data_IF_326322461550
#
_entry.id   IF_326322461550
#
_cell.length_a   1.000
_cell.length_b   1.000
_cell.length_c   1.000
_cell.angle_alpha   90.00
_cell.angle_beta   90.00
_cell.angle_gamma   90.00
#
_symmetry.space_group_name_H-M   'P 1'
#
loop_
_entity.id
_entity.type
_entity.pdbx_description
1 polymer ?
#
# COMPACT_ATOMS: atom_id res chain seq x y z
N UNK A 1 29.89 -25.22 -6.36
CA UNK A 1 29.42 -24.55 -5.19
C UNK A 1 28.31 -23.65 -5.74
N UNK A 2 26.95 -24.04 -6.00
CA UNK A 2 26.01 -22.51 -5.96
C UNK A 2 25.60 -21.75 -4.39
N UNK A 3 26.22 -20.55 -4.07
CA UNK A 3 26.26 -20.35 -2.62
C UNK A 3 24.74 -19.65 -2.90
N UNK A 4 24.01 -19.31 -1.72
CA UNK A 4 22.64 -19.36 -1.66
C UNK A 4 21.85 -17.94 -2.29
N UNK A 5 20.91 -17.77 -2.66
CA UNK A 5 20.11 -16.86 -3.47
C UNK A 5 20.07 -15.82 -2.05
N UNK A 6 20.64 -14.67 -2.12
CA UNK A 6 20.22 -13.55 -1.38
C UNK A 6 18.57 -12.86 -1.89
N UNK A 7 17.92 -13.03 -0.87
CA UNK A 7 16.60 -12.72 -1.05
C UNK A 7 16.89 -10.93 -0.47
N UNK A 8 16.29 -10.13 -1.75
CA UNK A 8 16.64 -8.74 -1.80
C UNK A 8 16.05 -7.96 -0.69
N UNK A 9 16.38 -7.80 0.43
CA UNK A 9 16.02 -7.14 1.44
C UNK A 9 15.74 -5.58 1.02
N UNK A 10 14.66 -5.41 1.07
CA UNK A 10 13.59 -3.79 -0.09
C UNK A 10 14.61 -2.90 1.35
N UNK A 11 15.83 -2.22 0.79
CA UNK A 11 15.88 -1.15 1.26
C UNK A 11 14.83 -0.11 1.88
N UNK A 12 14.49 0.39 2.84
CA UNK A 12 13.64 1.13 3.07
C UNK A 12 13.21 2.76 2.59
N UNK A 13 14.10 3.32 1.59
CA UNK A 13 13.80 3.93 0.21
C UNK A 13 13.35 3.71 -0.55
N UNK A 14 13.26 2.23 -1.28
CA UNK A 14 12.43 1.69 -2.00
C UNK A 14 10.54 1.08 -1.75
N UNK A 15 10.54 1.48 -1.12
CA UNK A 15 9.12 0.58 -0.70
C UNK A 15 8.31 1.28 -1.29
N UNK A 16 6.92 0.83 -1.79
CA UNK A 16 5.73 1.48 -2.31
C UNK A 16 5.14 1.60 -1.25
N UNK A 17 3.88 2.35 -1.72
CA UNK A 17 2.61 3.00 -1.32
C UNK A 17 2.10 1.72 -0.32
N UNK A 18 1.49 1.02 -2.21
CA UNK A 18 1.21 -0.30 -1.60
C UNK A 18 1.25 -1.67 -0.54
N UNK A 19 2.55 -1.49 -0.55
CA UNK A 19 3.24 -2.13 0.49
C UNK A 19 3.19 -1.53 2.06
N UNK A 20 3.32 -0.19 1.51
CA UNK A 20 3.57 0.43 3.05
C UNK A 20 2.12 0.57 3.91
N UNK A 21 0.98 0.96 3.12
CA UNK A 21 -0.39 0.44 3.54
C UNK A 21 -0.51 -1.25 4.15
N UNK A 22 -0.16 -1.97 3.43
CA UNK A 22 -0.22 -3.46 4.13
C UNK A 22 0.34 -3.73 5.50
N UNK A 23 1.64 -3.06 5.68
CA UNK A 23 2.95 -2.96 6.60
C UNK A 23 1.83 -2.34 8.15
N UNK A 24 1.34 -1.03 7.88
CA UNK A 24 0.58 -0.34 8.70
C UNK A 24 -0.46 -1.27 8.78
N UNK A 25 -1.37 -1.40 8.11
CA UNK A 25 -2.68 -2.66 8.00
C UNK A 25 -2.45 -3.43 8.49
N UNK A 26 -1.31 -4.01 8.92
CA UNK A 26 -0.67 -5.45 9.45
C UNK A 26 -0.43 -5.50 11.39
N UNK A 27 -0.51 -4.47 11.43
CA UNK A 27 -0.22 -4.21 13.32
C UNK A 27 -1.92 -3.50 13.58
N UNK A 28 -2.62 -4.11 14.33
CA UNK A 28 -3.67 -3.44 14.82
C UNK A 28 -3.27 -2.19 15.62
N UNK A 29 -2.05 -1.76 16.25
CA UNK A 29 -2.17 -0.29 17.02
C UNK A 29 -2.14 0.65 15.92
N UNK A 30 -2.07 0.91 14.64
CA UNK A 30 -2.94 1.39 14.17
C UNK A 30 -3.88 1.84 13.34
N UNK A 31 -4.89 1.23 13.82
CA UNK A 31 -6.41 0.95 14.21
C UNK A 31 -6.88 2.61 14.07
N UNK A 32 -6.01 3.82 15.00
CA UNK A 32 -6.88 5.00 14.80
C UNK A 32 -6.16 5.65 13.62
N UNK A 33 -5.13 5.50 12.58
CA UNK A 33 -5.34 6.22 11.53
C UNK A 33 -5.75 5.35 9.85
N UNK A 34 -5.36 3.99 10.28
CA UNK A 34 -5.83 2.97 9.28
C UNK A 34 -5.79 1.95 9.19
N UNK A 35 -7.44 1.17 8.88
CA UNK A 35 -8.30 -0.57 9.48
C UNK A 35 -8.61 -0.83 8.34
N UNK A 36 -8.17 -2.44 8.59
CA UNK A 36 -9.60 -3.38 7.91
C UNK A 36 -11.03 -3.30 7.83
N UNK A 37 -11.41 -3.35 7.26
CA UNK A 37 -13.18 -3.14 7.99
C UNK A 37 -13.90 -3.47 6.31
N UNK A 38 -15.07 -4.07 6.52
CA UNK A 38 -15.51 -5.02 6.05
C UNK A 38 -15.43 -6.20 5.53
N UNK A 39 -15.31 -6.29 3.98
CA UNK A 39 -15.03 -7.71 3.51
C UNK A 39 -13.65 -8.08 3.50
N UNK A 40 -12.98 -8.75 3.00
CA UNK A 40 -11.59 -9.27 2.33
C UNK A 40 -11.09 -8.26 1.47
N UNK A 41 -9.96 -7.65 2.85
CA UNK A 41 -9.09 -6.71 1.33
C UNK A 41 -9.83 -5.49 1.71
N UNK A 42 -11.23 -4.96 2.10
CA UNK A 42 -11.47 -3.65 2.27
C UNK A 42 -11.07 -2.96 3.31
N UNK A 43 -10.30 -1.47 3.40
CA UNK A 43 -9.65 -1.05 4.46
C UNK A 43 -10.40 0.79 4.38
N UNK A 44 -10.15 1.63 5.46
CA UNK A 44 -10.26 2.59 5.34
C UNK A 44 -8.88 3.39 6.04
N UNK A 45 -8.77 4.64 5.34
CA UNK A 45 -8.12 5.74 5.95
C UNK A 45 -8.78 6.24 7.26
N UNK A 46 -8.72 6.16 8.44
CA UNK A 46 -9.39 6.53 9.52
C UNK A 46 -8.89 8.04 9.45
N UNK A 47 -7.89 8.35 9.57
CA UNK A 47 -7.24 9.56 9.65
C UNK A 47 -6.11 9.24 8.51
N UNK A 48 -6.89 10.24 7.69
CA UNK A 48 -5.87 10.23 6.17
C UNK A 48 -4.37 11.25 6.01
N UNK A 49 -4.72 12.19 6.72
CA UNK A 49 -3.87 13.10 7.44
C UNK A 49 -2.51 12.93 7.60
N UNK A 50 -2.41 11.55 8.79
CA UNK A 50 -1.31 11.00 9.55
C UNK A 50 -0.98 10.14 8.89
N UNK A 51 -1.61 8.81 7.82
CA UNK A 51 -1.38 8.45 7.05
C UNK A 51 -0.13 8.67 6.10
N UNK A 52 -1.00 9.93 5.21
CA UNK A 52 -0.18 10.71 4.70
C UNK A 52 1.21 11.67 5.27
N UNK A 53 1.17 11.45 6.01
CA UNK A 53 2.39 12.59 7.15
C UNK A 53 3.14 10.91 7.01
N UNK A 54 2.96 9.68 8.08
CA UNK A 54 3.68 8.87 8.22
C UNK A 54 4.50 8.06 6.68
N UNK A 55 3.79 8.02 5.48
CA UNK A 55 4.10 7.77 4.13
C UNK A 55 5.02 9.15 3.64
N UNK A 56 4.68 10.59 4.19
CA UNK A 56 6.36 11.34 3.79
C UNK A 56 7.37 11.43 4.65
N UNK A 57 6.96 10.21 5.76
CA UNK A 57 8.28 10.36 6.83
C UNK A 57 9.52 9.16 6.09
N UNK A 58 8.37 8.19 6.11
CA UNK A 58 8.99 6.53 4.98
C UNK A 58 9.75 7.20 3.95
N UNK A 59 9.11 8.18 2.68
CA UNK A 59 9.88 8.61 1.54
C UNK A 59 10.65 9.84 1.41
N UNK A 60 11.21 10.30 2.98
CA UNK A 60 11.66 12.08 3.18
C UNK A 60 10.75 13.00 2.20
N UNK A 61 9.66 12.71 2.30
CA UNK A 61 9.14 13.76 1.77
C UNK A 61 8.16 14.81 2.27
N UNK A 62 8.80 16.14 2.84
CA UNK A 62 8.12 16.68 3.94
C UNK A 62 6.86 17.37 3.66
N UNK A 63 6.68 17.52 2.49
CA UNK A 63 5.49 18.44 1.91
C UNK A 63 4.34 17.25 1.18
N UNK A 64 4.49 15.83 1.73
CA UNK A 64 3.37 14.85 1.74
C UNK A 64 1.95 14.45 2.23
N UNK A 65 0.99 14.97 1.26
CA UNK A 65 -0.47 15.14 2.04
C UNK A 65 -1.32 14.36 1.44
N UNK A 66 -2.67 14.08 1.73
CA UNK A 66 -3.64 13.17 1.15
C UNK A 66 -3.98 12.98 0.05
N UNK A 67 -3.86 14.86 -0.79
CA UNK A 67 -4.65 14.93 -1.70
C UNK A 67 -3.31 14.44 -2.96
N UNK A 68 -2.35 14.30 -2.48
CA UNK A 68 -0.94 13.72 -3.44
C UNK A 68 -0.90 12.17 -2.71
N UNK A 69 -1.23 11.54 -1.51
CA UNK A 69 -1.25 10.56 -1.68
C UNK A 69 -2.40 9.56 -2.22
N UNK A 70 -4.01 9.93 -2.28
CA UNK A 70 -5.01 9.74 -3.01
C UNK A 70 -4.58 9.94 -4.35
N UNK A 71 -3.76 10.75 -5.01
CA UNK A 71 -3.34 10.69 -6.61
C UNK A 71 -2.71 9.63 -6.68
N UNK A 72 -1.60 8.89 -5.74
CA UNK A 72 -0.97 7.84 -5.87
C UNK A 72 -2.36 6.79 -5.70
N UNK A 73 -2.76 6.68 -5.05
CA UNK A 73 -4.26 5.24 -5.01
C UNK A 73 -4.71 5.25 -6.50
N UNK A 74 -5.16 6.24 -7.14
CA UNK A 74 -5.31 6.29 -8.14
C UNK A 74 -4.46 5.61 -9.45
N UNK A 75 -3.74 6.36 -9.19
CA UNK A 75 -2.96 5.31 -10.38
C UNK A 75 -2.54 3.25 -9.88
N UNK A 76 -3.08 3.04 -8.96
CA UNK A 76 -3.51 1.23 -8.62
C UNK A 76 -4.72 0.81 -9.64
N UNK A 77 -5.51 2.06 -9.45
CA UNK A 77 -6.81 1.07 -10.02
C UNK A 77 -6.58 0.24 -11.54
N UNK A 78 -5.91 1.24 -12.21
CA UNK A 78 -5.93 0.58 -13.63
C UNK A 78 -4.46 -0.68 -13.50
N UNK A 79 -4.00 -0.93 -12.36
CA UNK A 79 -3.09 -1.62 -12.30
C UNK A 79 -3.13 -3.00 -11.56
N UNK A 80 -4.98 -3.18 -11.11
CA UNK A 80 -5.37 -4.15 -10.70
C UNK A 80 -4.45 -4.30 -9.09
N UNK A 81 -3.64 -3.34 -8.36
CA UNK A 81 -3.52 -3.57 -7.36
C UNK A 81 -4.43 -3.04 -6.10
N UNK A 82 -5.25 -2.27 -6.45
CA UNK A 82 -6.69 -1.46 -5.43
C UNK A 82 -7.38 -0.92 -5.92
N UNK A 83 -8.74 -0.78 -5.53
CA UNK A 83 -9.51 -0.14 -5.81
C UNK A 83 -10.37 1.49 -4.67
N UNK A 84 -11.24 2.34 -5.42
CA UNK A 84 -12.35 3.08 -4.66
C UNK A 84 -13.21 2.20 -4.21
N UNK A 85 -13.65 2.01 -2.83
CA UNK A 85 -15.34 1.92 -2.38
C UNK A 85 -15.43 3.33 -2.41
N UNK A 86 -16.99 3.46 -3.59
CA UNK A 86 -17.58 4.06 -4.12
C UNK A 86 -18.79 4.34 -2.53
N UNK A 87 -19.37 5.37 -2.49
CA UNK A 87 -20.20 5.98 -1.42
C UNK A 87 -19.55 5.38 0.34
N UNK A 88 -18.37 5.51 0.32
CA UNK A 88 -17.73 5.38 1.76
C UNK A 88 -16.54 6.50 1.51
N UNK A 89 -16.87 7.22 2.39
CA UNK A 89 -15.17 8.13 2.59
C UNK A 89 -13.75 6.98 2.75
N UNK A 90 -12.62 7.73 2.03
CA UNK A 90 -11.55 6.33 2.63
C UNK A 90 -11.31 5.58 2.29
N UNK A 91 -12.13 5.26 2.31
CA UNK A 91 -12.15 3.04 1.82
C UNK A 91 -11.98 3.05 0.48
N UNK A 92 -11.05 1.87 0.46
CA UNK A 92 -10.44 0.93 -0.72
C UNK A 92 -10.48 -0.12 -0.46
N UNK A 93 -9.92 -0.93 -1.80
CA UNK A 93 -9.91 -2.68 -1.18
C UNK A 93 -9.09 -3.15 -2.53
N UNK A 94 -7.98 -3.74 -1.56
CA UNK A 94 -7.41 -4.33 -2.76
C UNK A 94 -7.23 -5.68 -3.16
N UNK A 95 -6.71 -5.74 -4.47
CA UNK A 95 -7.16 -6.46 -5.49
C UNK A 95 -6.06 -7.69 -5.03
N UNK A 96 -6.38 -9.04 -4.50
CA UNK A 96 -5.52 -9.62 -4.19
C UNK A 96 -4.88 -10.97 -5.20
N UNK A 97 -5.64 -10.91 -6.19
CA UNK A 97 -5.20 -11.69 -7.11
C UNK A 97 -4.68 -11.19 -8.07
N UNK A 98 -4.51 -9.62 -8.34
CA UNK A 98 -3.10 -8.71 -9.04
C UNK A 98 -2.89 -8.62 -8.75
N UNK A 99 -2.21 -8.03 -7.08
CA UNK A 99 -0.66 -8.51 -5.78
C UNK A 99 -0.52 -9.35 -6.44
N UNK A 100 -1.03 -11.02 -6.52
CA UNK A 100 -0.15 -11.81 -6.23
C UNK A 100 0.61 -12.28 -8.09
N UNK A 101 0.00 -11.50 -9.47
CA UNK A 101 0.82 -11.23 -10.43
C UNK A 101 2.01 -10.64 -10.01
N UNK A 102 1.49 -9.43 -9.31
CA UNK A 102 3.03 -8.23 -9.63
C UNK A 102 4.06 -8.65 -9.04
N UNK A 103 3.67 -9.99 -7.76
CA UNK A 103 4.95 -10.65 -6.99
C UNK A 103 5.73 -11.81 -8.03
N UNK A 104 4.76 -12.20 -8.74
CA UNK A 104 5.64 -13.04 -9.81
C UNK A 104 7.02 -12.53 -10.52
N UNK A 105 8.47 -13.48 -10.40
CA UNK A 105 9.10 -13.10 -11.18
C UNK A 105 8.78 -13.14 -13.09
N UNK A 106 8.89 -12.00 -13.81
CA UNK A 106 8.70 -12.20 -15.33
C UNK A 106 9.49 -13.24 -15.45
N UNK A 107 8.80 -13.95 -16.04
CA UNK A 107 9.08 -15.07 -16.73
C UNK A 107 8.69 -14.49 -18.47
N UNK A 108 10.09 -14.10 -18.93
CA UNK A 108 10.54 -13.70 -20.32
C UNK A 108 10.79 -15.77 -20.72
N UNK A 109 9.84 -15.76 -21.54
CA UNK A 109 10.67 -17.01 -22.33
C UNK A 109 11.54 -16.22 -23.37
#
# INVERSE_FOLDING_TARGET
MPHRADTPATGSGQIQLWQFLLELLSDPKNANCIAWEGTNGEFKLVDPDEVARRWGERKNKPNMNYDKLSRALRYYYDKNIMTKIHGKRYAYKYDFQGLAQLNQPITSD
#
